data_IF_346520318444
#
_entry.id   IF_346520318444
#
_cell.length_a   1.000
_cell.length_b   1.000
_cell.length_c   1.000
_cell.angle_alpha   90.00
_cell.angle_beta   90.00
_cell.angle_gamma   90.00
#
_symmetry.space_group_name_H-M   'P 1'
#
loop_
_entity.id
_entity.type
_entity.pdbx_description
1 polymer ?
#
# COMPACT_ATOMS: atom_id res chain seq x y z
N UNK A 1 -6.97 -9.68 35.65
CA UNK A 1 -8.34 -9.10 35.34
C UNK A 1 -8.48 -9.71 34.30
N UNK A 2 -9.88 -9.59 33.76
CA UNK A 2 -10.42 -9.85 33.22
C UNK A 2 -10.16 -9.01 31.57
N UNK A 3 -10.05 -9.44 30.36
CA UNK A 3 -9.80 -8.82 29.13
C UNK A 3 -10.92 -8.35 28.20
N UNK A 4 -11.17 -7.22 28.42
CA UNK A 4 -12.37 -7.21 27.25
C UNK A 4 -11.83 -7.38 25.13
N UNK A 5 -12.22 -7.99 24.81
CA UNK A 5 -11.42 -8.53 23.50
C UNK A 5 -10.78 -9.62 22.95
N UNK A 6 -10.12 -9.86 22.17
CA UNK A 6 -9.33 -10.90 22.13
C UNK A 6 -8.15 -11.70 23.52
N UNK A 7 -8.00 -12.59 23.33
CA UNK A 7 -7.36 -13.26 24.26
C UNK A 7 -5.75 -12.78 23.94
N UNK A 8 -5.07 -13.07 25.14
CA UNK A 8 -3.24 -12.63 24.70
C UNK A 8 -3.24 -13.89 23.90
N UNK A 9 -3.39 -15.44 24.38
CA UNK A 9 -3.18 -16.19 23.70
C UNK A 9 -3.34 -16.70 22.02
N UNK A 10 -4.67 -15.91 21.43
CA UNK A 10 -4.87 -15.48 19.97
C UNK A 10 -4.29 -14.76 19.88
N UNK A 11 -3.46 -13.68 20.70
CA UNK A 11 -2.42 -12.49 19.67
C UNK A 11 -1.21 -13.23 19.58
N UNK A 12 -0.96 -13.88 20.81
CA UNK A 12 0.20 -14.40 20.61
C UNK A 12 0.03 -15.86 19.40
N UNK A 13 -0.94 -16.07 19.13
CA UNK A 13 -1.09 -17.45 17.61
C UNK A 13 -0.78 -16.48 16.31
N UNK A 14 -1.06 -15.38 16.60
CA UNK A 14 -1.21 -14.16 14.97
C UNK A 14 0.28 -13.53 14.97
N UNK A 15 0.96 -13.75 15.95
CA UNK A 15 2.17 -12.91 16.00
C UNK A 15 3.89 -13.65 16.14
N UNK A 16 3.30 -15.18 16.71
CA UNK A 16 4.46 -15.97 16.77
C UNK A 16 4.51 -16.87 15.44
N UNK A 17 5.38 -16.42 14.34
CA UNK A 17 5.79 -17.24 13.41
C UNK A 17 5.59 -18.12 13.09
N UNK A 18 6.02 -19.41 13.74
CA UNK A 18 5.81 -21.25 14.04
C UNK A 18 4.35 -21.05 14.23
N UNK A 19 3.40 -20.71 15.18
CA UNK A 19 1.80 -20.83 15.34
C UNK A 19 1.58 -20.69 14.50
N UNK A 20 1.43 -19.03 13.28
CA UNK A 20 1.02 -18.52 12.74
C UNK A 20 1.04 -19.35 11.05
N UNK A 21 2.07 -19.48 11.18
CA UNK A 21 2.61 -20.62 9.80
C UNK A 21 1.95 -21.88 9.85
N UNK A 22 1.44 -22.75 11.15
CA UNK A 22 1.28 -23.57 11.39
C UNK A 22 -0.39 -23.59 11.11
N UNK A 23 -1.30 -22.19 11.57
CA UNK A 23 -2.18 -21.95 11.28
C UNK A 23 -2.97 -22.35 10.28
N UNK A 24 -2.05 -21.50 9.54
CA UNK A 24 -2.24 -21.38 7.64
C UNK A 24 -2.20 -22.01 7.18
N UNK A 25 -1.22 -22.94 7.34
CA UNK A 25 -1.41 -25.03 6.93
C UNK A 25 -2.29 -25.25 7.09
N UNK A 26 -3.03 -25.34 8.61
CA UNK A 26 -3.91 -26.07 8.90
C UNK A 26 -5.40 -25.84 7.93
N UNK A 27 -5.45 -24.44 8.22
CA UNK A 27 -6.21 -23.58 6.78
C UNK A 27 -6.45 -23.61 5.41
N UNK A 28 -5.40 -24.15 5.09
CA UNK A 28 -4.65 -24.10 3.25
C UNK A 28 -4.70 -23.19 2.76
N UNK A 29 -4.32 -21.88 3.43
CA UNK A 29 -4.43 -20.32 3.28
C UNK A 29 -2.99 -20.29 2.91
N UNK A 30 -2.50 -19.98 1.70
CA UNK A 30 -1.15 -19.67 0.80
C UNK A 30 -0.27 -18.41 1.71
N UNK A 31 0.36 -18.58 2.02
CA UNK A 31 1.79 -17.62 2.34
C UNK A 31 2.58 -17.65 1.91
N UNK A 32 3.57 -16.36 1.77
CA UNK A 32 5.45 -16.37 0.73
C UNK A 32 5.76 -17.30 1.54
N UNK A 33 6.46 -17.80 0.44
CA UNK A 33 7.50 -18.87 0.96
C UNK A 33 8.96 -18.07 2.35
N UNK A 34 9.23 -18.43 2.89
CA UNK A 34 10.10 -17.84 3.76
C UNK A 34 11.04 -19.24 4.84
N UNK A 35 11.53 -18.32 6.14
CA UNK A 35 11.57 -19.02 7.34
C UNK A 35 12.48 -17.89 8.52
N UNK A 36 13.14 -18.80 9.36
CA UNK A 36 13.52 -17.51 10.17
C UNK A 36 14.89 -18.16 10.66
N UNK A 37 15.96 -17.30 10.97
CA UNK A 37 16.94 -17.41 11.21
C UNK A 37 17.87 -16.34 12.14
N UNK A 38 18.93 -17.06 13.26
CA UNK A 38 19.81 -16.61 13.89
C UNK A 38 20.99 -16.03 13.30
N UNK A 39 21.16 -16.31 12.62
CA UNK A 39 22.66 -16.05 11.64
C UNK A 39 22.45 -16.11 10.30
N UNK A 40 23.73 -14.94 9.50
CA UNK A 40 23.34 -14.70 8.44
C UNK A 40 23.64 -15.95 7.38
N UNK A 41 24.37 -16.55 7.80
CA UNK A 41 24.58 -18.39 7.23
C UNK A 41 23.25 -19.27 7.15
N UNK A 42 22.37 -18.98 8.18
CA UNK A 42 20.98 -19.65 7.96
C UNK A 42 20.09 -18.49 7.37
N UNK A 43 20.43 -17.67 7.16
CA UNK A 43 19.22 -16.28 6.66
C UNK A 43 20.20 -16.78 4.75
N UNK A 44 21.12 -16.70 4.47
CA UNK A 44 21.45 -17.00 3.37
C UNK A 44 20.74 -18.33 2.56
N UNK A 45 20.67 -19.66 3.66
CA UNK A 45 20.38 -20.68 2.61
C UNK A 45 18.91 -20.38 3.04
N UNK A 46 17.90 -19.78 3.65
CA UNK A 46 16.93 -19.54 3.22
C UNK A 46 16.55 -18.61 1.79
N UNK A 47 17.31 -17.86 2.20
CA UNK A 47 17.40 -16.62 0.83
C UNK A 47 17.66 -17.39 -0.55
N UNK A 48 18.31 -18.15 -0.73
CA UNK A 48 18.96 -18.89 -1.72
C UNK A 48 17.71 -19.97 -1.79
N UNK A 49 17.10 -21.01 -1.22
CA UNK A 49 15.94 -21.58 -1.26
C UNK A 49 14.46 -20.80 -1.85
N UNK A 50 14.58 -19.64 -1.02
CA UNK A 50 12.76 -18.94 -1.69
C UNK A 50 13.17 -18.10 -2.86
N UNK A 51 14.49 -18.10 -2.96
CA UNK A 51 14.76 -16.91 -4.27
C UNK A 51 14.39 -15.35 -3.87
N UNK A 52 15.37 -14.42 -4.77
CA UNK A 52 15.62 -13.11 -4.34
C UNK A 52 14.06 -12.13 -5.16
N UNK A 53 13.46 -11.24 -4.91
CA UNK A 53 13.99 -11.00 -3.79
C UNK A 53 13.72 -10.76 -2.61
N UNK A 54 13.99 -10.87 -1.34
CA UNK A 54 13.42 -11.76 0.13
C UNK A 54 13.63 -9.88 1.01
N UNK A 55 12.16 -9.94 1.81
CA UNK A 55 11.59 -9.29 2.47
C UNK A 55 12.60 -9.98 4.28
N UNK A 56 13.74 -8.81 4.61
CA UNK A 56 14.12 -9.35 5.74
C UNK A 56 13.32 -8.52 7.03
N UNK A 57 13.13 -9.01 7.75
CA UNK A 57 12.11 -8.53 9.34
C UNK A 57 12.75 -8.92 10.95
N UNK A 58 13.34 -7.95 11.38
CA UNK A 58 13.74 -8.34 13.24
C UNK A 58 11.63 -9.19 13.65
N UNK A 59 11.94 -9.99 14.30
CA UNK A 59 11.06 -10.36 14.88
C UNK A 59 10.35 -9.57 16.29
N UNK A 60 8.98 -9.41 16.37
CA UNK A 60 8.39 -8.39 16.85
C UNK A 60 8.73 -6.95 17.19
N UNK A 61 8.69 -6.20 16.08
CA UNK A 61 8.62 -4.86 15.37
C UNK A 61 7.26 -4.36 15.22
N UNK A 62 7.07 -2.87 15.52
CA UNK A 62 6.15 -2.05 15.54
C UNK A 62 6.35 -1.47 14.39
N UNK A 63 5.16 -1.34 13.03
CA UNK A 63 5.03 -0.44 12.30
C UNK A 63 6.17 -0.44 11.06
N UNK A 64 6.67 -2.02 10.96
CA UNK A 64 7.61 -1.94 9.46
C UNK A 64 9.20 -1.37 10.16
N UNK A 65 9.48 -1.35 11.10
CA UNK A 65 10.88 -0.54 11.57
C UNK A 65 11.82 -1.51 11.57
N UNK A 66 12.84 -1.22 10.37
CA UNK A 66 14.01 -2.10 10.32
C UNK A 66 13.94 -3.02 9.52
N UNK A 67 12.80 -3.19 9.05
CA UNK A 67 12.33 -4.16 7.49
C UNK A 67 13.32 -3.70 6.45
N UNK A 68 13.43 -4.51 5.80
CA UNK A 68 14.36 -4.36 3.99
C UNK A 68 14.12 -5.17 2.90
N UNK A 69 13.81 -4.78 2.02
CA UNK A 69 13.95 -5.46 0.90
C UNK A 69 15.25 -5.93 0.46
N UNK A 70 15.92 -6.57 0.13
CA UNK A 70 16.90 -7.47 -0.56
C UNK A 70 16.96 -8.01 -1.74
N UNK A 71 17.81 -7.94 -2.82
CA UNK A 71 17.79 -8.02 -3.79
C UNK A 71 18.70 -9.18 -4.21
N UNK A 72 19.97 -9.33 -3.53
CA UNK A 72 21.32 -10.02 -3.34
C UNK A 72 21.75 -10.38 -1.96
N UNK A 73 22.98 -11.21 -2.26
CA UNK A 73 23.39 -11.66 -0.81
C UNK A 73 23.88 -10.40 -0.18
N UNK A 74 24.67 -10.05 -0.69
CA UNK A 74 25.48 -8.55 -0.02
C UNK A 74 24.43 -8.12 0.31
N UNK A 75 23.54 -7.61 -0.18
CA UNK A 75 22.66 -6.86 0.56
C UNK A 75 21.77 -7.35 1.68
N UNK A 76 21.67 -8.35 1.42
CA UNK A 76 20.90 -9.36 2.95
C UNK A 76 22.14 -9.27 4.03
N UNK A 77 23.41 -9.52 3.50
CA UNK A 77 24.80 -9.45 4.43
C UNK A 77 24.40 -8.28 5.19
N UNK A 78 24.65 -7.13 4.54
CA UNK A 78 24.35 -5.69 5.17
C UNK A 78 23.51 -5.23 5.59
N UNK A 79 21.82 -5.86 5.48
CA UNK A 79 21.15 -5.59 5.97
C UNK A 79 21.06 -6.11 7.61
N UNK A 80 21.15 -7.52 7.46
CA UNK A 80 21.88 -8.46 8.91
C UNK A 80 22.68 -7.72 9.93
N UNK A 81 23.94 -7.20 9.63
CA UNK A 81 24.74 -6.46 10.29
C UNK A 81 24.70 -5.32 10.54
N UNK A 82 23.58 -4.69 9.35
CA UNK A 82 22.83 -3.10 9.98
C UNK A 82 22.07 -3.20 11.36
N UNK A 83 21.24 -4.52 11.11
CA UNK A 83 20.22 -4.88 12.21
C UNK A 83 20.62 -5.09 13.47
N UNK A 84 22.00 -5.81 13.60
CA UNK A 84 22.74 -6.46 14.96
C UNK A 84 23.41 -4.89 15.24
N UNK A 85 23.73 -3.91 14.36
CA UNK A 85 24.37 -2.69 14.88
C UNK A 85 23.38 -1.52 15.31
N UNK A 86 22.38 -1.42 15.22
CA UNK A 86 21.23 -0.23 15.21
C UNK A 86 20.01 -0.68 16.31
N UNK A 87 21.05 -1.75 16.87
CA UNK A 87 20.10 -1.90 18.45
C UNK A 87 18.29 -2.29 18.03
N UNK A 88 18.17 -2.37 16.89
CA UNK A 88 16.66 -2.79 16.43
C UNK A 88 16.38 -4.34 16.81
N UNK A 89 17.10 -5.06 17.36
CA UNK A 89 16.88 -6.65 18.26
C UNK A 89 16.52 -6.46 19.95
N UNK A 90 16.74 -4.91 19.92
CA UNK A 90 16.08 -4.70 21.67
C UNK A 90 17.52 -4.17 22.27
N UNK A 91 17.64 -3.74 23.78
CA UNK A 91 18.22 -3.00 24.34
C UNK A 91 19.53 -4.45 24.57
N UNK A 92 19.60 -5.25 24.80
CA UNK A 92 20.14 -6.39 24.94
C UNK A 92 21.41 -7.32 23.69
N UNK A 93 20.54 -6.49 22.45
CA UNK A 93 21.39 -6.90 21.29
C UNK A 93 22.47 -7.90 20.84
N UNK A 94 21.48 -8.53 19.86
CA UNK A 94 21.79 -9.85 18.94
C UNK A 94 20.67 -10.74 18.52
N UNK A 95 20.86 -11.31 17.50
CA UNK A 95 19.55 -12.64 17.44
C UNK A 95 19.77 -13.83 18.33
N UNK A 96 18.67 -14.39 18.54
CA UNK A 96 18.78 -15.40 19.28
C UNK A 96 17.32 -16.02 18.35
N UNK A 97 17.45 -17.08 18.99
CA UNK A 97 16.53 -18.35 19.47
C UNK A 97 14.88 -17.40 19.81
N UNK A 98 15.14 -16.97 20.13
CA UNK A 98 13.73 -16.21 21.04
C UNK A 98 13.32 -14.79 20.12
N UNK A 99 14.52 -14.59 19.52
CA UNK A 99 14.39 -13.18 18.58
C UNK A 99 15.19 -13.16 16.86
N UNK A 100 14.81 -14.35 16.51
CA UNK A 100 15.06 -14.38 14.79
C UNK A 100 14.90 -13.47 14.24
N UNK A 101 15.60 -13.06 12.79
CA UNK A 101 14.85 -12.47 11.72
C UNK A 101 14.25 -12.89 10.98
N UNK A 102 13.28 -12.90 10.30
CA UNK A 102 12.68 -13.55 9.11
C UNK A 102 12.93 -13.24 7.69
N UNK A 103 13.03 -14.32 6.91
CA UNK A 103 13.26 -13.76 5.50
C UNK A 103 12.64 -14.54 5.05
N UNK A 104 11.07 -13.53 4.56
CA UNK A 104 10.33 -13.90 2.84
C UNK A 104 10.69 -13.82 2.08
N UNK A 105 9.87 -14.91 1.06
CA UNK A 105 10.47 -14.15 -0.64
C UNK A 105 9.32 -13.21 -0.61
N UNK A 106 9.83 -11.73 -1.21
CA UNK A 106 9.26 -10.96 -1.27
C UNK A 106 8.29 -10.75 -2.66
N UNK A 107 6.98 -10.71 -2.66
CA UNK A 107 5.79 -10.88 -3.39
C UNK A 107 6.04 -9.38 -4.65
N UNK A 108 7.19 -9.12 -5.48
CA UNK A 108 7.16 -8.00 -6.40
C UNK A 108 5.78 -8.03 -7.32
N UNK A 109 5.06 -7.04 -7.85
CA UNK A 109 4.29 -6.74 -8.79
C UNK A 109 2.76 -7.28 -8.08
N UNK A 110 2.54 -7.68 -6.87
CA UNK A 110 1.41 -8.47 -5.93
C UNK A 110 0.71 -6.62 -5.93
N UNK A 111 -0.97 -6.78 -5.72
CA UNK A 111 -1.58 -6.35 -5.13
C UNK A 111 -1.39 -6.48 -3.80
N UNK A 112 -1.18 -5.50 -3.05
CA UNK A 112 -1.50 -5.50 -1.61
C UNK A 112 -3.18 -5.30 -1.03
N UNK A 113 -3.87 -6.30 0.06
CA UNK A 113 -5.56 -5.87 0.19
C UNK A 113 -5.32 -5.44 1.83
N UNK A 114 -5.67 -4.71 2.24
CA UNK A 114 -5.98 -5.13 3.83
C UNK A 114 -7.68 -5.41 3.52
N UNK A 115 -7.95 -6.06 5.01
CA UNK A 115 -9.52 -6.12 5.42
C UNK A 115 -9.58 -5.92 6.77
N UNK A 116 -10.42 -5.02 6.93
CA UNK A 116 -11.02 -4.81 8.64
C UNK A 116 -11.86 -5.96 8.66
N UNK A 117 -12.74 -6.60 9.61
CA UNK A 117 -13.61 -6.97 9.97
C UNK A 117 -13.94 -7.25 11.58
N UNK A 118 -15.07 -7.78 11.92
CA UNK A 118 -15.56 -8.30 13.66
C UNK A 118 -15.82 -9.34 13.66
N UNK A 119 -15.25 -10.08 14.38
CA UNK A 119 -16.20 -11.27 15.34
C UNK A 119 -16.59 -11.27 16.74
N UNK A 120 -18.07 -11.53 16.40
CA UNK A 120 -17.99 -12.09 18.14
C UNK A 120 -18.39 -13.63 18.88
N UNK A 121 -18.46 -13.89 19.77
CA UNK A 121 -18.11 -14.77 20.30
C UNK A 121 -19.31 -15.71 19.97
N UNK A 122 -20.14 -15.68 19.16
CA UNK A 122 -20.80 -17.08 18.25
C UNK A 122 -20.17 -17.56 17.26
N UNK A 123 -19.29 -16.58 17.07
CA UNK A 123 -18.35 -17.12 15.34
C UNK A 123 -18.71 -16.37 14.15
N UNK A 124 -20.25 -15.78 14.55
CA UNK A 124 -20.49 -14.77 13.60
C UNK A 124 -19.00 -13.76 13.06
N UNK A 125 -18.94 -13.47 11.62
CA UNK A 125 -17.91 -12.50 11.15
C UNK A 125 -18.63 -11.65 10.46
N UNK A 126 -18.24 -10.44 11.07
CA UNK A 126 -18.65 -9.43 9.81
C UNK A 126 -17.18 -8.66 9.13
N UNK A 127 -17.54 -8.70 7.57
CA UNK A 127 -15.94 -8.17 6.71
C UNK A 127 -16.46 -6.65 6.69
N UNK A 128 -15.53 -5.91 7.56
CA UNK A 128 -15.97 -4.24 7.79
C UNK A 128 -15.53 -3.69 6.08
N UNK A 129 -14.93 -3.79 5.39
CA UNK A 129 -14.27 -3.71 3.97
C UNK A 129 -13.40 -4.26 3.67
N UNK A 130 -13.18 -4.33 2.26
CA UNK A 130 -11.85 -4.65 1.77
C UNK A 130 -11.15 -3.94 0.97
N UNK A 131 -9.93 -3.47 1.13
CA UNK A 131 -9.13 -2.15 1.02
C UNK A 131 -8.36 -2.80 -0.27
N UNK A 132 -7.85 -2.06 -1.36
CA UNK A 132 -7.07 -2.33 -2.01
C UNK A 132 -6.29 -1.01 -2.11
N UNK A 133 -4.96 -1.71 -2.34
CA UNK A 133 -3.33 -0.57 -2.35
C UNK A 133 -3.28 -0.01 -3.56
N UNK A 134 -3.30 1.12 -3.93
CA UNK A 134 -2.52 1.67 -4.76
C UNK A 134 -1.20 1.49 -4.95
N UNK A 135 -0.32 1.78 -3.46
CA UNK A 135 0.90 1.74 -3.96
C UNK A 135 1.27 0.63 -4.13
N UNK A 136 2.59 0.17 -4.45
CA UNK A 136 3.40 -0.98 -4.83
C UNK A 136 3.66 -1.88 -3.70
N UNK A 137 3.45 -3.16 -4.06
CA UNK A 137 3.57 -3.97 -2.60
C UNK A 137 4.95 -3.83 -2.18
N UNK A 138 4.76 -3.83 -0.60
CA UNK A 138 5.88 -3.81 0.51
C UNK A 138 5.93 -2.51 0.84
N UNK A 139 5.09 -1.49 0.66
CA UNK A 139 4.69 -0.26 0.83
C UNK A 139 3.82 -0.22 2.16
N UNK A 140 4.48 0.15 3.51
CA UNK A 140 3.57 0.10 4.74
C UNK A 140 1.90 0.47 4.57
N UNK A 141 1.53 -0.65 5.19
CA UNK A 141 -0.52 0.14 4.93
C UNK A 141 -0.91 1.10 5.32
N UNK A 142 -0.30 1.87 6.14
CA UNK A 142 -0.11 3.27 6.86
C UNK A 142 0.39 4.23 5.91
N UNK A 143 0.83 4.57 5.03
CA UNK A 143 1.53 5.01 3.99
C UNK A 143 0.97 4.87 2.79
N UNK A 144 0.23 3.47 2.40
CA UNK A 144 -0.24 3.63 1.39
C UNK A 144 -2.05 4.07 1.07
N UNK A 145 -2.00 4.57 -0.20
CA UNK A 145 -3.36 4.73 -0.56
C UNK A 145 -4.71 3.73 -0.48
N UNK A 146 -5.21 3.67 -0.51
CA UNK A 146 -6.57 2.24 -0.26
C UNK A 146 -8.08 2.86 -0.98
N UNK A 147 -8.23 2.06 -1.79
CA UNK A 147 -9.59 2.14 -2.34
C UNK A 147 -10.91 1.43 -1.99
N UNK A 148 -11.77 1.61 -1.43
CA UNK A 148 -13.18 1.04 -1.31
C UNK A 148 -14.21 1.30 -2.12
N UNK A 149 -15.15 0.21 -2.85
CA UNK A 149 -14.43 -0.96 -3.12
C UNK A 149 -13.34 -0.79 -3.88
N UNK A 150 -12.77 -2.06 -4.13
CA UNK A 150 -11.55 -2.76 -4.64
C UNK A 150 -11.70 -2.22 -6.03
N UNK A 151 -10.44 -1.82 -6.91
CA UNK A 151 -10.73 -1.39 -8.26
C UNK A 151 -10.43 -2.19 -9.29
N UNK A 152 -9.28 -2.80 -9.15
CA UNK A 152 -8.57 -3.76 -10.46
C UNK A 152 -9.18 -5.50 -9.79
N UNK A 153 -9.20 -5.71 -8.56
CA UNK A 153 -9.88 -7.32 -8.05
C UNK A 153 -10.84 -7.69 -8.81
N UNK A 154 -10.42 -8.68 -9.13
CA UNK A 154 -12.08 -9.58 -9.83
C UNK A 154 -12.48 -9.57 -8.70
N UNK A 155 -14.53 -9.86 -8.42
CA UNK A 155 -14.92 -10.56 -7.64
C UNK A 155 -14.63 -11.61 -7.04
N UNK A 156 -14.42 -13.15 -7.86
CA UNK A 156 -14.23 -13.81 -7.05
C UNK A 156 -12.62 -13.83 -6.35
N UNK A 157 -11.46 -12.92 -6.39
CA UNK A 157 -11.06 -12.68 -5.52
C UNK A 157 -10.72 -11.96 -3.83
N UNK A 158 -11.78 -11.08 -3.88
CA UNK A 158 -12.64 -10.77 -2.91
C UNK A 158 -13.65 -11.60 -2.08
N UNK A 159 -14.01 -12.54 -2.61
CA UNK A 159 -14.61 -13.78 -1.94
C UNK A 159 -14.09 -14.19 -1.01
N UNK A 160 -12.86 -15.04 -1.87
CA UNK A 160 -11.38 -15.68 -1.34
C UNK A 160 -10.77 -14.95 -0.17
N UNK A 161 -10.73 -13.65 0.14
CA UNK A 161 -9.82 -12.69 0.90
C UNK A 161 -11.17 -13.06 1.93
N UNK A 162 -12.46 -12.60 1.70
CA UNK A 162 -13.16 -12.41 2.63
C UNK A 162 -13.62 -14.24 3.41
N UNK A 163 -13.27 -14.90 2.67
CA UNK A 163 -13.57 -16.20 3.58
C UNK A 163 -12.14 -16.67 4.05
N UNK A 164 -11.27 -16.38 3.76
CA UNK A 164 -9.92 -16.52 4.20
C UNK A 164 -9.75 -15.70 5.86
N UNK A 165 -10.18 -14.57 5.55
CA UNK A 165 -10.89 -13.53 6.72
C UNK A 165 -11.67 -14.02 7.88
N UNK A 166 -12.30 -14.86 7.39
CA UNK A 166 -13.53 -15.55 8.31
C UNK A 166 -13.23 -16.82 8.81
N UNK A 167 -12.04 -17.66 8.19
CA UNK A 167 -11.40 -18.66 8.37
C UNK A 167 -10.57 -18.28 9.71
N UNK A 168 -9.61 -17.30 9.72
CA UNK A 168 -8.67 -16.50 9.97
C UNK A 168 -8.95 -16.40 11.64
N UNK A 169 -10.10 -15.24 11.40
CA UNK A 169 -10.87 -15.17 12.50
C UNK A 169 -11.79 -15.83 13.48
N UNK A 170 -12.30 -16.64 13.25
CA UNK A 170 -12.78 -18.15 13.88
C UNK A 170 -11.69 -19.10 14.42
N UNK A 171 -10.52 -19.18 14.06
CA UNK A 171 -9.57 -19.85 14.28
C UNK A 171 -8.30 -19.34 15.58
N UNK A 172 -8.39 -18.07 15.02
CA UNK A 172 -7.92 -17.16 16.30
C UNK A 172 -8.79 -16.98 17.40
N UNK A 173 -10.40 -17.39 17.66
CA UNK A 173 -11.65 -17.01 18.36
C UNK A 173 -11.16 -15.42 18.94
N UNK A 174 -11.24 -14.83 17.95
CA UNK A 174 -11.19 -12.95 17.91
C UNK A 174 -12.61 -12.81 18.34
N UNK A 175 -12.13 -11.59 19.38
CA UNK A 175 -13.37 -11.21 20.06
C UNK A 175 -13.12 -9.59 19.48
N UNK A 176 -14.08 -9.00 18.67
CA UNK A 176 -13.74 -7.75 18.55
C UNK A 176 -13.10 -7.47 17.04
N UNK A 177 -11.97 -6.15 16.78
CA UNK A 177 -11.72 -6.35 15.45
C UNK A 177 -10.37 -6.82 15.39
N UNK A 178 -10.18 -7.42 14.29
CA UNK A 178 -9.30 -7.65 13.29
C UNK A 178 -9.16 -7.49 11.79
N UNK A 179 -7.90 -6.95 11.91
CA UNK A 179 -6.91 -6.42 10.04
C UNK A 179 -6.54 -7.89 9.89
N UNK A 180 -6.77 -8.18 8.56
CA UNK A 180 -5.89 -9.07 7.63
C UNK A 180 -5.21 -8.19 6.73
N UNK A 181 -4.01 -8.88 6.57
CA UNK A 181 -2.84 -8.16 5.27
C UNK A 181 -2.94 -9.34 4.57
N UNK A 182 -3.51 -9.22 3.27
CA UNK A 182 -2.75 -9.95 1.75
C UNK A 182 -2.34 -9.47 0.61
N UNK A 183 -1.72 -10.24 -0.12
CA UNK A 183 -1.11 -9.33 -1.51
C UNK A 183 -1.77 -10.64 -2.58
N UNK A 184 -1.92 -10.50 -3.51
CA UNK A 184 -2.80 -10.77 -4.71
C UNK A 184 -2.02 -11.25 -5.68
N UNK A 185 -0.88 -11.97 -6.12
CA UNK A 185 -0.10 -12.39 -7.53
C UNK A 185 -0.43 -13.12 -8.17
N UNK A 186 -0.58 -12.78 -9.49
CA UNK A 186 -2.27 -13.58 -10.40
C UNK A 186 -2.94 -13.82 -9.73
N UNK A 187 -3.46 -14.94 -9.89
CA UNK A 187 -4.25 -15.59 -9.29
C UNK A 187 -4.13 -16.40 -7.88
N UNK A 188 -3.56 -16.08 -7.12
CA UNK A 188 -3.55 -16.75 -5.94
C UNK A 188 -2.91 -15.39 -4.60
N UNK A 189 -3.95 -15.76 -3.78
CA UNK A 189 -4.01 -15.06 -2.44
C UNK A 189 -3.22 -15.35 -1.89
N UNK A 190 -2.20 -14.96 -0.71
CA UNK A 190 -1.36 -14.71 0.12
C UNK A 190 -1.99 -14.25 1.27
N UNK A 191 -1.43 -14.80 2.17
CA UNK A 191 -1.68 -14.04 3.79
C UNK A 191 -0.54 -13.46 4.45
N UNK A 192 -0.41 -12.35 4.26
CA UNK A 192 1.06 -11.58 4.94
C UNK A 192 0.94 -12.07 6.18
N UNK A 193 0.10 -11.22 7.48
CA UNK A 193 -0.51 -10.82 8.51
C UNK A 193 -1.97 -10.63 8.92
N UNK A 194 -2.22 -11.11 10.26
CA UNK A 194 -2.91 -10.65 10.89
C UNK A 194 -2.93 -10.60 12.21
N UNK A 195 -4.14 -8.76 12.57
CA UNK A 195 -3.63 -8.58 13.42
C UNK A 195 -4.86 -8.46 14.60
N UNK A 196 -5.28 -9.20 15.63
CA UNK A 196 -6.40 -9.61 16.04
C UNK A 196 -7.02 -8.46 16.80
N UNK A 197 -6.41 -6.91 16.34
CA UNK A 197 -6.91 -5.19 17.28
C UNK A 197 -7.27 -4.73 16.74
N UNK A 198 -7.42 -3.65 16.89
CA UNK A 198 -7.71 -2.63 16.17
C UNK A 198 -7.18 -1.64 15.45
N UNK A 199 -7.15 -1.35 14.36
CA UNK A 199 -6.72 -1.21 13.05
C UNK A 199 -6.50 0.55 12.94
N UNK A 200 -5.84 0.89 12.22
CA UNK A 200 -5.80 2.16 11.93
C UNK A 200 -7.08 2.71 10.55
N UNK A 201 -7.02 1.45 9.94
CA UNK A 201 -8.19 1.55 8.74
C UNK A 201 -9.77 1.59 9.04
N UNK A 202 -9.86 0.67 10.33
CA UNK A 202 -11.12 1.53 10.98
C UNK A 202 -11.82 2.87 10.73
N UNK A 203 -11.32 3.54 10.71
CA UNK A 203 -12.59 4.72 10.73
C UNK A 203 -12.54 5.06 9.56
N UNK A 204 -11.48 4.92 8.54
CA UNK A 204 -11.70 5.28 7.08
C UNK A 204 -12.18 4.01 6.46
N UNK A 205 -12.71 2.68 6.84
CA UNK A 205 -13.93 1.92 6.58
C UNK A 205 -15.40 2.34 6.89
N UNK A 206 -15.37 2.30 8.29
CA UNK A 206 -16.60 3.15 8.61
C UNK A 206 -16.94 3.98 8.18
N UNK A 207 -16.18 5.45 7.98
CA UNK A 207 -16.54 6.38 7.10
C UNK A 207 -16.87 6.16 5.10
N UNK A 208 -16.05 4.69 4.76
CA UNK A 208 -16.28 4.80 3.45
C UNK A 208 -17.89 4.01 3.26
N UNK A 209 -17.94 3.40 4.38
CA UNK A 209 -19.25 2.24 4.47
C UNK A 209 -20.37 2.61 5.00
N UNK A 210 -20.25 3.94 6.43
CA UNK A 210 -21.50 4.30 6.80
C UNK A 210 -21.26 3.75 7.76
N UNK A 211 -20.80 2.22 8.34
CA UNK A 211 -21.08 1.21 9.70
C UNK A 211 -20.24 1.90 10.57
N UNK A 212 -21.26 2.12 11.87
CA UNK A 212 -20.11 2.35 12.95
C UNK A 212 -19.10 1.06 13.64
N UNK A 213 -17.93 1.01 12.52
CA UNK A 213 -17.11 -0.55 13.26
C UNK A 213 -16.79 -0.50 14.53
N UNK A 214 -15.84 0.92 15.30
CA UNK A 214 -15.81 1.32 16.10
C UNK A 214 -16.61 0.92 17.11
N UNK A 215 -17.72 0.81 17.37
CA UNK A 215 -18.78 1.39 17.89
C UNK A 215 -19.89 0.15 18.31
N UNK A 216 -19.69 -0.87 17.52
CA UNK A 216 -19.89 -2.20 17.03
C UNK A 216 -19.00 -3.01 17.62
N UNK A 217 -17.55 -3.12 17.14
CA UNK A 217 -16.69 -3.80 18.27
C UNK A 217 -16.52 -3.85 19.54
N UNK A 218 -16.92 -2.55 19.79
CA UNK A 218 -16.47 -2.29 21.54
C UNK A 218 -17.89 -2.66 22.23
N UNK A 219 -18.52 -3.24 21.30
CA UNK A 219 -20.29 -3.85 22.35
C UNK A 219 -19.99 -5.52 21.88
N UNK A 220 -19.28 -5.92 20.71
CA UNK A 220 -19.11 -7.25 20.58
C UNK A 220 -17.66 -7.41 21.71
N UNK A 221 -16.98 -6.84 22.50
CA UNK A 221 -15.56 -6.85 22.60
C UNK A 221 -16.73 -6.88 24.45
N UNK A 222 -17.57 -6.24 24.83
CA UNK A 222 -18.63 -6.14 26.14
C UNK A 222 -19.64 -7.76 25.90
N UNK A 223 -19.79 -8.54 24.79
CA UNK A 223 -20.39 -9.58 24.82
C UNK A 223 -21.65 -9.44 24.19
N UNK A 224 -21.91 -8.25 23.38
CA UNK A 224 -22.95 -8.60 22.41
C UNK A 224 -22.71 -9.30 20.84
N UNK A 225 -23.93 -9.57 20.06
CA UNK A 225 -23.30 -10.46 19.55
C UNK A 225 -24.04 -9.79 17.85
N UNK A 226 -23.70 -9.83 16.87
CA UNK A 226 -23.55 -9.27 15.74
C UNK A 226 -25.26 -8.88 15.56
N UNK A 227 -25.94 -10.32 15.45
CA UNK A 227 -27.14 -9.95 15.28
C UNK A 227 -27.94 -9.16 16.16
N UNK A 228 -27.42 -9.37 17.53
CA UNK A 228 -28.12 -8.36 18.37
C UNK A 228 -28.27 -6.70 17.50
N UNK A 229 -27.09 -6.61 17.46
CA UNK A 229 -26.49 -5.23 17.17
C UNK A 229 -27.42 -4.70 15.68
N UNK A 230 -27.37 -5.61 15.34
CA UNK A 230 -28.97 -5.51 14.04
C UNK A 230 -29.70 -5.37 14.57
N UNK A 231 -30.39 -6.06 15.47
CA UNK A 231 -32.00 -5.93 15.91
C UNK A 231 -31.85 -4.09 16.71
N UNK A 232 -30.33 -3.78 17.59
CA UNK A 232 -31.01 -2.60 17.82
C UNK A 232 -30.50 -1.40 17.00
N UNK A 233 -30.20 -2.12 15.71
CA UNK A 233 -30.42 -1.00 14.71
C UNK A 233 -28.89 -0.25 14.68
N UNK A 234 -27.79 -0.94 15.48
CA UNK A 234 -26.32 0.00 16.06
C UNK A 234 -26.04 -0.85 14.45
N UNK A 235 -25.88 -2.72 13.84
CA UNK A 235 -25.37 -3.02 12.69
C UNK A 235 -26.07 -2.25 11.74
N UNK A 236 -25.64 -1.27 11.49
CA UNK A 236 -26.80 -0.96 9.73
C UNK A 236 -26.14 -1.95 8.58
N UNK A 237 -26.62 -2.24 7.16
CA UNK A 237 -26.03 -2.37 5.87
C UNK A 237 -24.65 -1.41 5.41
N UNK A 238 -23.85 -1.76 5.32
CA UNK A 238 -23.28 -1.14 4.54
C UNK A 238 -23.69 -0.24 3.16
N UNK A 239 -23.52 0.80 3.15
CA UNK A 239 -23.40 1.15 1.77
C UNK A 239 -22.69 1.05 0.73
N UNK A 240 -23.17 0.20 -0.37
CA UNK A 240 -22.25 -0.54 -1.52
C UNK A 240 -22.74 0.39 -2.59
N UNK A 241 -21.72 0.73 -3.12
CA UNK A 241 -22.23 0.95 -4.76
C UNK A 241 -22.30 2.16 -4.38
N UNK A 242 -22.46 3.33 -6.10
CA UNK A 242 -22.74 4.83 -6.18
C UNK A 242 -21.66 5.75 -5.69
N UNK A 243 -20.28 4.95 -5.19
CA UNK A 243 -19.49 5.80 -4.48
C UNK A 243 -18.69 4.91 -4.90
N UNK A 244 -16.90 5.75 -4.53
CA UNK A 244 -16.36 5.17 -3.88
C UNK A 244 -15.34 6.30 -3.16
N UNK A 245 -14.32 5.25 -2.28
CA UNK A 245 -13.77 5.61 -1.14
C UNK A 245 -12.00 5.94 -1.13
N UNK A 246 -11.22 6.61 -1.46
CA UNK A 246 -9.93 6.59 -0.84
C UNK A 246 -9.09 6.91 -0.01
N UNK A 247 -8.66 6.54 0.83
CA UNK A 247 -7.36 6.78 1.83
C UNK A 247 -6.52 7.13 1.17
N UNK A 248 -6.03 8.21 2.03
CA UNK A 248 -4.60 8.54 1.29
C UNK A 248 -3.97 9.18 2.60
N UNK A 249 -2.52 9.00 2.51
CA UNK A 249 -1.50 9.02 3.88
C UNK A 249 -1.03 10.53 3.64
N UNK A 250 -1.34 11.18 5.09
CA UNK A 250 -0.08 12.28 5.15
C UNK A 250 1.04 12.23 5.22
N UNK A 251 1.63 12.59 4.84
CA UNK A 251 3.59 12.47 4.94
C UNK A 251 4.24 13.67 5.04
N UNK A 252 4.86 13.77 6.06
CA UNK A 252 5.45 14.50 6.24
C UNK A 252 6.88 15.47 5.41
N UNK A 253 6.75 14.96 4.26
CA UNK A 253 7.90 15.13 3.23
C UNK A 253 8.45 16.44 2.78
N UNK A 254 7.74 17.94 3.24
CA UNK A 254 7.65 18.85 2.73
C UNK A 254 8.52 19.52 4.45
N UNK A 255 8.58 18.93 5.28
CA UNK A 255 9.30 19.39 6.44
C UNK A 255 10.77 18.61 6.64
N UNK A 256 10.97 17.81 5.67
CA UNK A 256 12.17 17.46 5.73
C UNK A 256 12.61 17.11 3.60
N UNK A 257 13.21 18.09 3.06
CA UNK A 257 13.30 18.65 1.78
C UNK A 257 14.44 17.33 1.10
N UNK A 258 15.33 17.39 1.96
CA UNK A 258 16.39 16.43 1.79
C UNK A 258 16.09 14.76 1.91
N UNK A 259 15.10 14.58 2.27
CA UNK A 259 14.52 13.09 2.31
C UNK A 259 14.05 12.30 1.39
N UNK A 260 14.27 11.20 0.93
CA UNK A 260 14.22 10.35 -0.35
C UNK A 260 12.60 10.16 0.06
N UNK A 261 11.45 10.32 -0.70
CA UNK A 261 10.45 10.28 -0.72
C UNK A 261 9.68 8.86 -1.29
N UNK A 262 10.77 7.90 -1.38
CA UNK A 262 10.30 6.52 -1.31
C UNK A 262 10.17 5.88 -0.10
N UNK A 263 8.44 5.42 -0.40
CA UNK A 263 7.92 4.49 0.32
C UNK A 263 8.18 3.06 0.36
N UNK A 264 8.02 2.64 1.72
CA UNK A 264 8.46 1.05 2.09
C UNK A 264 7.74 0.48 2.62
N UNK A 265 8.44 -0.37 3.27
CA UNK A 265 7.67 -1.25 4.78
C UNK A 265 7.76 -0.42 5.85
N UNK A 266 8.74 0.52 6.36
CA UNK A 266 8.06 1.43 7.30
C UNK A 266 7.77 2.67 7.31
N UNK A 267 6.68 2.63 8.55
CA UNK A 267 5.58 3.81 8.27
C UNK A 267 6.29 4.93 8.49
N UNK A 268 5.71 6.06 7.79
CA UNK A 268 6.17 7.50 7.61
C UNK A 268 5.06 8.13 8.08
N UNK A 269 3.69 7.88 7.69
CA UNK A 269 3.21 8.74 8.03
C UNK A 269 2.67 9.34 9.05
N UNK A 270 1.75 10.47 9.23
CA UNK A 270 1.37 11.00 10.67
C UNK A 270 -0.22 11.10 10.34
N UNK A 271 -0.82 10.78 9.47
CA UNK A 271 -2.24 10.72 9.57
C UNK A 271 -2.75 9.91 8.30
N UNK A 272 -4.15 10.45 7.82
CA UNK A 272 -4.52 10.56 7.20
C UNK A 272 -6.00 10.74 6.57
N UNK A 273 -6.29 11.28 5.68
CA UNK A 273 -7.68 11.65 4.96
C UNK A 273 -8.20 10.94 3.88
N UNK A 274 -9.64 11.22 3.44
CA UNK A 274 -10.24 10.34 2.66
C UNK A 274 -11.74 11.29 1.61
N UNK A 275 -10.88 10.87 0.24
CA UNK A 275 -11.60 11.52 -1.04
C UNK A 275 -12.52 10.50 -1.29
N UNK A 276 -13.87 10.89 -1.47
CA UNK A 276 -15.06 10.19 -1.69
C UNK A 276 -15.89 10.65 -2.68
N UNK A 277 -15.97 10.12 -3.94
CA UNK A 277 -16.74 10.47 -5.40
C UNK A 277 -17.33 9.09 -5.92
N UNK A 278 -18.13 9.49 -6.95
CA UNK A 278 -18.68 8.94 -7.75
C UNK A 278 -18.04 7.63 -8.60
N UNK A 279 -16.28 8.10 -8.72
CA UNK A 279 -15.33 7.25 -9.31
C UNK A 279 -14.31 7.60 -8.67
N UNK A 280 -13.30 6.19 -8.92
CA UNK A 280 -12.25 6.10 -8.35
C UNK A 280 -11.32 7.17 -8.12
N UNK A 281 -11.18 7.86 -9.82
CA UNK A 281 -10.30 9.03 -10.27
C UNK A 281 -10.29 10.27 -9.56
N UNK A 282 -11.82 10.59 -9.24
CA UNK A 282 -12.38 11.71 -8.76
C UNK A 282 -12.37 11.57 -7.36
N UNK A 283 -12.54 10.18 -6.74
CA UNK A 283 -12.21 10.00 -5.33
C UNK A 283 -10.95 10.26 -5.00
N UNK A 284 -9.77 9.94 -5.69
CA UNK A 284 -8.29 10.07 -5.81
C UNK A 284 -7.82 11.52 -5.76
N UNK A 285 -8.62 11.90 -6.24
CA UNK A 285 -7.94 13.53 -6.81
C UNK A 285 -8.48 14.33 -5.65
N UNK A 286 -9.46 13.92 -5.23
CA UNK A 286 -9.94 14.58 -3.97
C UNK A 286 -9.13 14.00 -2.61
N UNK A 287 -8.71 13.35 -2.48
CA UNK A 287 -7.79 12.37 -1.30
C UNK A 287 -6.15 13.41 -1.35
N UNK A 288 -5.86 13.30 -2.76
CA UNK A 288 -4.19 13.93 -3.11
C UNK A 288 -4.67 15.29 -2.44
N UNK A 289 -5.50 16.05 -2.91
CA UNK A 289 -5.66 17.44 -2.47
C UNK A 289 -5.79 17.77 -0.59
N UNK A 290 -6.93 16.64 -0.46
CA UNK A 290 -6.98 16.48 1.37
C UNK A 290 -5.54 16.33 1.81
N UNK A 291 -4.69 15.41 1.24
CA UNK A 291 -3.25 15.29 1.91
C UNK A 291 -2.34 16.49 1.49
N UNK A 292 -2.91 17.28 0.63
CA UNK A 292 -1.90 18.49 0.50
C UNK A 292 -1.42 18.41 -1.02
N UNK A 293 -1.43 17.46 -1.81
CA UNK A 293 -0.47 17.30 -2.99
C UNK A 293 -1.95 17.71 -4.28
N UNK A 294 -1.40 18.98 -5.11
CA UNK A 294 -2.34 19.06 -5.89
C UNK A 294 -1.54 18.71 -7.35
N UNK A 295 -2.84 18.25 -8.03
CA UNK A 295 -2.28 17.46 -9.10
C UNK A 295 -2.05 18.65 -10.51
N UNK A 296 -1.38 18.64 -11.64
CA UNK A 296 -1.40 19.76 -12.26
C UNK A 296 -2.86 19.73 -13.50
N UNK A 297 -2.67 21.10 -13.95
CA UNK A 297 -3.76 21.01 -14.67
C UNK A 297 -3.35 21.65 -16.60
N UNK A 298 -2.15 22.08 -15.97
CA UNK A 298 -0.97 22.73 -16.86
C UNK A 298 0.70 22.18 -16.98
N UNK A 299 1.12 22.66 -17.97
CA UNK A 299 2.53 22.04 -17.76
C UNK A 299 3.30 21.22 -18.22
N UNK A 300 4.15 20.47 -17.81
CA UNK A 300 4.91 19.20 -18.86
C UNK A 300 5.15 18.03 -17.58
N UNK A 301 4.77 17.09 -17.86
CA UNK A 301 4.72 15.68 -17.04
C UNK A 301 6.33 14.81 -17.53
N UNK A 302 6.70 14.18 -16.78
CA UNK A 302 7.82 13.38 -16.89
C UNK A 302 7.22 12.00 -16.60
N UNK A 303 7.69 10.89 -17.45
CA UNK A 303 7.14 9.55 -17.55
C UNK A 303 7.85 8.67 -17.39
N UNK A 304 8.18 7.77 -16.69
CA UNK A 304 9.42 7.21 -17.11
C UNK A 304 8.59 5.43 -16.16
N UNK A 305 8.49 4.99 -17.31
CA UNK A 305 8.27 3.75 -16.92
C UNK A 305 8.64 2.24 -16.71
N UNK A 306 8.84 1.51 -16.09
CA UNK A 306 8.90 0.13 -16.13
C UNK A 306 8.79 -0.56 -17.17
N UNK A 307 9.22 -2.03 -17.79
CA UNK A 307 8.81 -2.40 -18.98
C UNK A 307 7.70 -3.52 -18.39
N UNK A 308 6.76 -3.49 -17.46
CA UNK A 308 5.93 -4.33 -17.08
C UNK A 308 4.44 -2.78 -17.34
N UNK A 309 4.76 -1.81 -16.88
CA UNK A 309 4.00 -0.71 -17.09
C UNK A 309 4.04 0.07 -17.99
N UNK A 310 4.61 -0.20 -19.07
CA UNK A 310 4.65 0.67 -20.37
C UNK A 310 3.29 0.32 -21.02
N UNK A 311 2.89 -0.74 -20.76
CA UNK A 311 1.22 -1.01 -21.87
C UNK A 311 0.09 -0.11 -21.24
N UNK A 312 -0.12 0.04 -19.84
CA UNK A 312 -0.42 1.01 -19.26
C UNK A 312 -0.09 2.23 -19.41
N UNK A 313 0.92 2.50 -19.48
CA UNK A 313 1.37 3.97 -19.67
C UNK A 313 1.07 4.49 -21.02
N UNK A 314 0.20 3.77 -22.10
CA UNK A 314 0.07 4.13 -23.61
C UNK A 314 -1.39 4.86 -22.71
N UNK A 315 -1.98 4.40 -21.96
CA UNK A 315 -3.26 4.95 -21.65
C UNK A 315 -3.21 7.08 -20.91
N UNK A 316 -2.06 6.40 -20.08
CA UNK A 316 -1.64 7.94 -18.82
C UNK A 316 -0.86 8.76 -20.55
N UNK A 317 -0.07 8.64 -20.90
CA UNK A 317 0.24 9.84 -22.05
C UNK A 317 -1.02 9.68 -22.51
N UNK A 318 -1.57 9.10 -23.25
CA UNK A 318 -2.48 9.46 -24.20
C UNK A 318 -3.41 10.58 -23.42
N UNK A 319 -4.10 10.41 -22.04
CA UNK A 319 -4.90 11.23 -21.33
C UNK A 319 -4.18 12.50 -21.45
N UNK A 320 -2.99 12.45 -20.79
CA UNK A 320 -1.85 13.68 -20.64
C UNK A 320 -2.00 14.23 -21.69
N UNK A 321 -2.40 14.15 -23.02
CA UNK A 321 -1.91 15.40 -23.91
C UNK A 321 -3.67 15.32 -24.37
N UNK A 322 -4.77 14.82 -24.24
CA UNK A 322 -6.09 14.96 -24.40
C UNK A 322 -6.21 16.06 -22.78
N UNK A 323 -5.32 16.02 -22.39
CA UNK A 323 -5.53 17.23 -21.31
C UNK A 323 -5.21 18.26 -21.55
N UNK A 324 -3.95 18.42 -22.52
CA UNK A 324 -3.21 19.47 -23.07
C UNK A 324 -1.79 19.68 -22.24
N UNK A 325 -1.50 18.61 -21.75
CA UNK A 325 -0.08 18.33 -20.80
C UNK A 325 1.19 18.17 -21.23
N UNK A 326 2.26 19.11 -22.04
CA UNK A 326 3.24 18.22 -22.42
C UNK A 326 3.94 17.07 -21.78
N UNK A 327 4.56 15.86 -22.67
CA UNK A 327 5.16 14.94 -22.05
C UNK A 327 6.48 14.76 -22.62
N UNK A 328 7.66 14.59 -21.13
CA UNK A 328 8.86 14.43 -20.85
C UNK A 328 8.90 12.92 -20.71
N UNK A 329 9.78 12.04 -21.40
CA UNK A 329 10.15 10.94 -21.06
C UNK A 329 11.34 10.49 -21.29
N UNK A 330 11.75 9.32 -20.21
CA UNK A 330 13.11 8.29 -20.59
C UNK A 330 13.10 8.07 -21.90
N UNK A 331 14.33 8.11 -22.46
CA UNK A 331 14.61 7.12 -23.62
C UNK A 331 13.47 5.90 -23.65
N UNK A 332 13.95 5.14 -23.08
CA UNK A 332 12.91 3.19 -22.89
C UNK A 332 11.56 3.50 -23.02
N UNK A 333 11.27 4.86 -22.32
CA UNK A 333 9.44 4.47 -22.27
C UNK A 333 9.01 5.77 -23.38
N UNK A 334 10.20 6.78 -23.81
CA UNK A 334 9.61 7.15 -24.97
C UNK A 334 9.62 6.60 -26.14
N UNK A 335 10.88 5.72 -26.67
CA UNK A 335 10.69 4.51 -27.78
C UNK A 335 9.73 4.09 -27.71
N UNK A 336 8.90 2.91 -26.62
CA UNK A 336 7.81 2.44 -26.41
C UNK A 336 6.72 3.48 -26.63
N UNK A 337 6.10 4.85 -26.83
CA UNK A 337 4.98 5.19 -26.69
C UNK A 337 5.27 5.74 -28.24
N UNK A 338 6.15 5.97 -28.93
CA UNK A 338 5.94 6.46 -30.13
C UNK A 338 5.96 5.36 -31.20
N UNK A 339 5.85 3.85 -30.88
CA UNK A 339 5.36 2.52 -31.09
C UNK A 339 4.04 2.79 -31.68
N UNK A 340 3.39 3.31 -30.73
CA UNK A 340 1.42 3.45 -30.64
C UNK A 340 1.19 4.81 -31.14
N UNK A 341 2.28 5.89 -32.02
CA UNK A 341 1.82 6.91 -32.12
C UNK A 341 1.91 8.23 -31.22
N UNK A 342 2.32 8.08 -30.06
CA UNK A 342 2.67 8.97 -29.02
C UNK A 342 3.66 9.23 -28.61
N UNK A 343 4.19 10.29 -30.25
CA UNK A 343 5.37 10.58 -29.64
C UNK A 343 5.85 11.77 -28.24
N UNK A 344 6.60 11.67 -27.53
CA UNK A 344 6.96 13.09 -26.34
C UNK A 344 7.41 14.01 -27.02
N UNK A 345 7.16 14.68 -26.18
CA UNK A 345 7.95 16.31 -26.52
C UNK A 345 9.31 16.56 -25.71
N UNK A 346 9.79 15.70 -25.24
CA UNK A 346 11.50 15.92 -25.00
C UNK A 346 11.09 14.51 -24.10
N UNK A 347 12.69 14.50 -24.72
CA UNK A 347 13.27 13.27 -24.11
C UNK A 347 14.39 13.24 -23.35
N UNK A 348 14.65 12.67 -22.32
CA UNK A 348 15.26 13.07 -20.91
C UNK A 348 15.89 11.52 -20.20
N UNK A 349 17.10 12.20 -19.60
CA UNK A 349 17.89 11.21 -18.71
C UNK A 349 17.92 11.14 -17.60
N UNK A 350 17.97 10.09 -17.24
CA UNK A 350 18.14 9.66 -15.73
C UNK A 350 19.86 9.91 -15.24
N UNK A 351 19.89 10.13 -14.33
CA UNK A 351 21.48 10.35 -13.71
C UNK A 351 22.53 9.51 -14.25
N UNK A 352 22.59 8.19 -14.46
CA UNK A 352 23.14 7.20 -15.13
C UNK A 352 23.05 7.65 -16.49
N UNK A 353 21.90 7.98 -16.87
CA UNK A 353 21.92 8.24 -18.80
C UNK A 353 22.55 9.19 -19.14
N UNK A 354 22.81 10.35 -18.26
CA UNK A 354 22.89 11.98 -18.75
C UNK A 354 25.48 11.69 -19.02
N UNK A 355 25.67 10.89 -18.35
CA UNK A 355 27.11 10.83 -18.75
C UNK A 355 27.60 10.46 -19.72
N UNK A 356 28.25 11.59 -20.35
CA UNK A 356 28.74 11.59 -21.65
C UNK A 356 27.54 11.54 -23.23
N UNK A 357 26.27 11.30 -22.47
CA UNK A 357 24.91 11.95 -23.66
C UNK A 357 24.84 13.67 -23.29
N UNK A 358 24.16 13.56 -24.55
CA UNK A 358 23.35 15.26 -25.11
C UNK A 358 21.97 15.33 -24.03
N UNK A 359 21.60 14.02 -23.08
CA UNK A 359 20.44 14.25 -22.42
C UNK A 359 20.41 15.29 -21.47
N UNK A 360 18.89 15.81 -21.59
CA UNK A 360 18.73 17.00 -20.23
C UNK A 360 18.45 16.04 -19.13
N UNK A 361 19.17 15.90 -17.52
CA UNK A 361 18.66 15.54 -16.35
C UNK A 361 17.28 15.73 -15.97
N UNK A 362 16.62 14.91 -15.81
CA UNK A 362 15.41 14.78 -15.38
C UNK A 362 15.05 15.66 -13.86
N UNK A 363 16.46 15.51 -13.13
CA UNK A 363 15.99 15.87 -11.89
C UNK A 363 16.36 17.58 -11.76
N UNK A 364 17.14 18.07 -12.99
CA UNK A 364 17.45 19.36 -13.01
C UNK A 364 16.21 19.71 -13.34
N UNK A 365 15.15 19.52 -14.63
CA UNK A 365 14.30 19.83 -15.23
C UNK A 365 13.19 20.01 -13.93
N UNK A 366 13.18 19.42 -13.01
CA UNK A 366 12.30 19.01 -11.86
C UNK A 366 12.24 20.33 -10.94
N UNK A 367 13.86 20.66 -10.75
CA UNK A 367 14.11 21.34 -9.93
C UNK A 367 14.10 23.15 -10.48
N UNK A 368 14.28 22.84 -12.23
CA UNK A 368 13.81 24.81 -12.34
C UNK A 368 12.31 24.75 -12.89
N UNK A 369 11.63 23.93 -12.06
CA UNK A 369 10.25 24.18 -12.46
C UNK A 369 9.36 24.16 -14.00
N UNK A 370 10.27 23.41 -14.76
CA UNK A 370 9.83 22.65 -16.00
C UNK A 370 9.05 21.82 -16.37
N UNK A 371 9.15 20.61 -14.99
CA UNK A 371 8.27 19.88 -14.84
C UNK A 371 7.09 20.46 -13.80
N UNK A 372 5.82 19.74 -14.29
CA UNK A 372 4.73 19.86 -12.90
C UNK A 372 4.11 18.71 -12.38
N UNK A 373 4.61 17.63 -12.65
CA UNK A 373 4.27 16.43 -12.31
C UNK A 373 5.45 15.00 -12.65
N UNK A 374 5.07 14.17 -11.73
CA UNK A 374 6.40 12.78 -12.34
C UNK A 374 5.36 11.81 -11.58
N UNK A 375 5.83 10.83 -13.00
CA UNK A 375 5.38 9.76 -12.52
C UNK A 375 6.63 9.04 -13.24
N UNK A 376 7.03 8.15 -11.98
CA UNK A 376 8.18 7.20 -11.65
C UNK A 376 8.09 6.09 -11.40
N UNK A 377 7.55 4.73 -12.01
CA UNK A 377 7.37 3.57 -11.41
C UNK A 377 8.74 2.58 -11.63
N UNK A 378 9.50 2.75 -10.26
CA UNK A 378 10.74 2.18 -10.47
C UNK A 378 10.40 0.25 -10.24
N UNK A 379 11.66 -0.38 -11.05
CA UNK A 379 11.51 -1.64 -10.79
C UNK A 379 12.91 -2.33 -10.34
N UNK A 380 13.35 -3.03 -9.32
CA UNK A 380 14.49 -2.98 -8.87
C UNK A 380 15.36 -2.24 -8.72
N UNK A 381 16.58 -2.54 -7.91
CA UNK A 381 17.69 -1.59 -7.06
C UNK A 381 18.19 -0.29 -7.91
N UNK A 382 18.32 -0.69 -9.24
CA UNK A 382 18.88 0.47 -10.26
C UNK A 382 18.13 1.36 -10.31
N UNK A 383 16.57 1.25 -10.29
CA UNK A 383 15.76 2.02 -11.24
C UNK A 383 15.54 2.86 -9.86
N UNK A 384 15.45 2.41 -8.96
CA UNK A 384 15.30 3.07 -7.65
C UNK A 384 15.88 3.98 -6.94
N UNK A 385 17.40 3.65 -6.93
CA UNK A 385 18.42 4.31 -6.95
C UNK A 385 18.65 5.88 -8.19
N UNK A 386 18.40 5.72 -9.40
CA UNK A 386 18.28 6.56 -10.77
C UNK A 386 16.89 7.39 -10.16
N UNK A 387 15.89 7.06 -9.71
CA UNK A 387 14.33 7.51 -9.02
C UNK A 387 14.69 8.69 -7.80
N UNK A 388 15.79 8.18 -6.97
CA UNK A 388 16.15 8.98 -5.94
C UNK A 388 16.38 10.25 -5.99
N UNK A 389 17.09 10.92 -7.17
CA UNK A 389 16.98 12.54 -7.01
C UNK A 389 16.27 13.14 -8.40
N UNK A 390 15.86 12.21 -8.78
CA UNK A 390 14.24 12.89 -9.45
C UNK A 390 12.58 12.78 -8.46
N UNK A 391 12.90 11.94 -7.32
CA UNK A 391 12.16 12.47 -5.82
C UNK A 391 12.55 13.25 -5.06
N UNK A 392 13.56 13.36 -4.35
CA UNK A 392 14.31 14.55 -3.91
C UNK A 392 13.61 15.68 -4.49
N UNK A 393 14.18 16.05 -5.67
CA UNK A 393 13.68 17.17 -6.53
C UNK A 393 12.54 17.33 -6.52
N UNK A 394 11.73 16.72 -7.13
CA UNK A 394 10.13 16.53 -6.67
C UNK A 394 9.80 16.96 -5.36
N UNK A 395 10.52 16.54 -4.31
CA UNK A 395 9.91 16.66 -2.79
C UNK A 395 10.36 18.15 -2.65
N UNK A 396 11.72 18.73 -3.06
CA UNK A 396 11.74 19.88 -2.47
C UNK A 396 11.35 21.06 -3.26
N UNK A 397 10.76 20.67 -3.86
CA UNK A 397 9.78 21.86 -5.33
C UNK A 397 8.63 21.88 -5.20
N UNK A 398 7.85 20.94 -4.23
CA UNK A 398 6.38 20.90 -4.12
C UNK A 398 6.23 20.03 -5.28
N UNK A 399 6.66 19.26 -6.08
CA UNK A 399 6.13 18.62 -7.08
C UNK A 399 5.31 17.49 -7.03
N UNK A 400 4.55 17.22 -7.72
CA UNK A 400 3.70 15.95 -7.28
C UNK A 400 4.12 14.88 -8.22
N UNK A 401 4.66 13.32 -7.36
CA UNK A 401 5.35 12.30 -7.75
C UNK A 401 4.32 11.39 -7.63
N UNK A 402 3.92 10.27 -8.34
CA UNK A 402 3.50 8.59 -8.36
C UNK A 402 4.43 8.03 -8.56
N UNK A 403 4.45 6.75 -8.23
CA UNK A 403 5.64 5.74 -8.01
C UNK A 403 4.97 4.14 -8.93
N UNK A 404 3.37 4.24 -8.96
CA UNK A 404 2.82 3.37 -9.78
C UNK A 404 1.74 3.55 -11.04
N UNK A 405 1.96 2.70 -11.88
CA UNK A 405 0.97 3.16 -12.52
C UNK A 405 -0.68 3.49 -12.46
N UNK A 406 -0.59 2.38 -11.31
CA UNK A 406 -2.63 2.32 -11.03
C UNK A 406 -2.74 3.42 -10.46
N UNK A 407 -1.88 4.69 -9.67
CA UNK A 407 -1.74 5.77 -9.18
C UNK A 407 -1.74 7.16 -10.49
N UNK A 408 -0.87 6.79 -11.60
CA UNK A 408 -1.14 7.60 -12.32
C UNK A 408 -2.02 7.27 -13.21
N UNK A 409 -2.57 6.41 -13.85
CA UNK A 409 -4.08 6.18 -14.25
C UNK A 409 -5.23 6.79 -13.37
N UNK A 410 -5.61 6.32 -12.21
CA UNK A 410 -6.10 7.42 -11.47
C UNK A 410 -5.88 8.58 -11.46
N UNK A 411 -5.04 9.76 -11.24
CA UNK A 411 -4.90 10.88 -11.33
C UNK A 411 -5.16 11.56 -12.29
N UNK A 412 -4.54 10.46 -14.17
CA UNK A 412 -5.25 11.14 -15.23
C UNK A 412 -6.69 11.25 -15.26
N UNK A 413 -7.13 9.89 -14.92
CA UNK A 413 -8.88 10.22 -15.05
C UNK A 413 -8.75 10.70 -14.21
N UNK A 414 -9.07 10.71 -13.35
CA UNK A 414 -9.59 11.93 -12.20
C UNK A 414 -9.54 13.23 -12.71
N UNK A 415 -8.25 14.07 -13.20
CA UNK A 415 -8.18 15.30 -13.80
C UNK A 415 -8.97 15.44 -15.29
N UNK A 416 -9.08 14.15 -15.85
CA UNK A 416 -9.96 14.37 -16.87
C UNK A 416 -11.42 14.28 -16.41
N UNK A 417 -12.04 13.63 -15.80
CA UNK A 417 -13.31 13.87 -15.59
C UNK A 417 -13.60 15.05 -14.81
N UNK A 418 -12.49 15.70 -14.34
CA UNK A 418 -12.82 17.06 -13.53
C UNK A 418 -13.09 18.44 -14.53
N UNK A 419 -12.66 18.22 -15.42
CA UNK A 419 -12.96 19.06 -16.68
C UNK A 419 -14.32 18.78 -17.10
N UNK A 420 -14.95 18.08 -16.80
CA UNK A 420 -16.29 17.97 -17.80
C UNK A 420 -17.55 18.18 -16.32
N UNK A 421 -17.12 18.38 -15.36
CA UNK A 421 -18.12 18.95 -13.87
C UNK A 421 -17.16 19.41 -12.99
N UNK A 422 -17.68 20.32 -12.19
CA UNK A 422 -17.09 20.79 -11.11
C UNK A 422 -17.24 19.81 -9.91
N UNK A 423 -16.44 20.15 -8.78
CA UNK A 423 -15.88 19.34 -8.00
C UNK A 423 -16.97 19.66 -7.26
N UNK A 424 -18.06 18.37 -6.51
CA UNK A 424 -19.17 17.95 -6.29
C UNK A 424 -18.40 17.68 -4.54
N UNK A 425 -19.19 18.63 -3.98
CA UNK A 425 -19.16 18.50 -2.47
C UNK A 425 -20.36 18.33 -1.36
N UNK A 426 -20.26 17.27 -0.82
CA UNK A 426 -21.50 16.37 -0.29
C UNK A 426 -21.06 15.75 1.55
N UNK A 427 -22.05 16.02 2.21
CA UNK A 427 -21.88 15.08 4.02
C UNK A 427 -22.00 13.79 3.83
N UNK A 428 -20.88 12.73 4.50
CA UNK A 428 -20.99 11.65 4.62
C UNK A 428 -22.47 11.35 4.74
N UNK A 429 -23.24 11.79 5.29
CA UNK A 429 -24.89 11.56 5.39
C UNK A 429 -25.29 11.46 4.35
N UNK A 430 -25.56 12.29 3.16
CA UNK A 430 -25.70 12.24 1.83
C UNK A 430 -25.40 11.10 0.80
N UNK A 431 -24.23 10.89 1.22
CA UNK A 431 -23.14 9.19 0.21
C UNK A 431 -24.26 8.34 0.86
N UNK A 432 -24.28 8.30 2.13
CA UNK A 432 -24.88 6.73 2.82
C UNK A 432 -26.35 7.20 2.69
N UNK A 433 -26.81 7.84 2.38
CA UNK A 433 -28.86 8.20 2.44
C UNK A 433 -29.42 8.09 3.53
N UNK A 434 -28.56 9.00 4.39
CA UNK A 434 -28.71 9.36 5.74
C UNK A 434 -28.78 10.53 6.04
N UNK A 435 -29.52 11.53 4.67
CA UNK A 435 -29.75 13.17 5.35
C UNK A 435 -31.19 13.32 5.29
#
# INVERSE_FOLDING_TARGET
>A
ALIAGTSPHSIDLAEDREKWNQLCDSLSIPQPPGGTAVTFAEASVIAQRVGYPVLVRPSYVLGGRAMQIVHDAQALESAMDQMARDGSLGKEGGLSAERPVLIDHFLEDATEVDVDAIRDHTGEVLIGGVMEHVEEAGVHSGDSACAIPPQTLPAWVVEVISAYTTSIANSLDVRGLINVQFAVLGTTVFVIEANPRASRTVPFVAKATGVPLAKVASRVMLGATLAELRVEGLLVPPVTGGHVSVKEAVLPFNRFPEVDTALGPEMRSTGEVMGIDRTFGRAFVKSQTAAGTVLPTSGMVFLSFNDGDKPAGIVVAKRLRDLGLGVAATTGTANYLAKFGLPVDRIVGKLSEIEGSALENAAALVANGEISFVVNTPHGRGSRQDGEAIRKAANANGVSSVTTVEAALAAVNGLWEQRSSEVEVRSLQEYHGRA
#
